data_IF_140922751423
#
_entry.id   IF_140922751423
#
_cell.length_a   1.000
_cell.length_b   1.000
_cell.length_c   1.000
_cell.angle_alpha   90.00
_cell.angle_beta   90.00
_cell.angle_gamma   90.00
#
_symmetry.space_group_name_H-M   'P 1'
#
loop_
_entity.id
_entity.type
_entity.pdbx_description
1 polymer ?
#
# COMPACT_ATOMS: atom_id res chain seq x y z
N UNK A 1 -21.61 5.67 0.69
CA UNK A 1 -20.16 5.09 1.34
C UNK A 1 -19.20 4.56 0.40
N UNK A 2 -19.09 3.22 0.14
CA UNK A 2 -18.58 2.63 -0.60
C UNK A 2 -18.38 2.77 -2.21
N UNK A 3 -19.25 3.62 -2.50
CA UNK A 3 -19.02 4.43 -3.83
C UNK A 3 -18.08 6.13 -3.96
N UNK A 4 -18.14 6.44 -2.59
CA UNK A 4 -17.01 7.18 -2.42
C UNK A 4 -15.77 7.45 -2.32
N UNK A 5 -15.58 6.20 -1.80
CA UNK A 5 -14.25 5.31 -1.32
C UNK A 5 -13.78 5.17 -2.60
N UNK A 6 -14.57 4.26 -3.89
CA UNK A 6 -14.13 4.00 -4.92
C UNK A 6 -13.71 5.35 -5.56
N UNK A 7 -14.48 6.19 -5.62
CA UNK A 7 -14.22 7.12 -6.25
C UNK A 7 -12.62 8.10 -5.62
N UNK A 8 -12.40 8.35 -4.78
CA UNK A 8 -11.35 8.67 -3.90
C UNK A 8 -10.26 7.89 -4.55
N UNK A 9 -10.29 6.66 -4.23
CA UNK A 9 -9.16 5.53 -4.38
C UNK A 9 -8.56 5.66 -6.16
N UNK A 10 -10.01 6.12 -6.94
CA UNK A 10 -9.48 6.36 -8.12
C UNK A 10 -8.55 7.58 -8.83
N UNK A 11 -9.18 8.41 -8.24
CA UNK A 11 -7.86 10.03 -8.43
C UNK A 11 -6.85 9.63 -7.09
N UNK A 12 -6.26 8.70 -6.15
CA UNK A 12 -5.62 8.17 -5.96
C UNK A 12 -4.29 7.29 -6.72
N UNK A 13 -5.14 6.35 -7.41
CA UNK A 13 -4.54 5.54 -8.43
C UNK A 13 -3.67 6.40 -9.38
N UNK A 14 -4.17 7.90 -9.56
CA UNK A 14 -3.60 8.26 -10.88
C UNK A 14 -2.54 8.72 -10.68
N UNK A 15 -2.15 9.13 -9.28
CA UNK A 15 -0.93 9.26 -8.53
C UNK A 15 0.19 8.34 -8.49
N UNK A 16 -0.70 7.20 -8.62
CA UNK A 16 0.91 6.03 -8.98
C UNK A 16 1.09 5.72 -10.42
N UNK A 17 0.11 6.63 -11.37
CA UNK A 17 0.92 6.58 -12.41
C UNK A 17 1.80 7.73 -13.19
N UNK A 18 2.20 8.76 -12.16
CA UNK A 18 2.81 9.98 -12.44
C UNK A 18 4.05 9.79 -11.57
N UNK A 19 4.20 8.58 -11.17
CA UNK A 19 5.71 8.20 -10.57
C UNK A 19 6.68 8.28 -11.80
N UNK A 20 8.06 9.01 -11.58
CA UNK A 20 8.37 9.13 -12.61
C UNK A 20 9.36 8.43 -12.69
N UNK A 21 9.87 7.18 -13.80
CA UNK A 21 10.22 6.22 -14.71
C UNK A 21 11.23 6.25 -14.70
N UNK A 22 11.54 7.35 -15.87
CA UNK A 22 12.52 7.41 -16.59
C UNK A 22 13.89 7.90 -15.88
N UNK A 23 15.15 7.16 -16.22
CA UNK A 23 16.34 7.41 -15.74
C UNK A 23 16.77 7.80 -13.93
N UNK A 24 16.20 7.30 -13.63
CA UNK A 24 16.20 6.88 -11.80
C UNK A 24 16.58 5.46 -11.86
N UNK A 25 17.51 5.06 -10.64
CA UNK A 25 17.76 4.50 -10.42
C UNK A 25 16.46 3.50 -9.50
N UNK A 26 16.25 1.87 -9.84
CA UNK A 26 14.89 1.23 -9.74
C UNK A 26 14.83 1.27 -8.25
N UNK A 27 15.48 1.68 -7.61
CA UNK A 27 15.37 1.45 -5.74
C UNK A 27 14.79 2.67 -5.11
N UNK A 28 15.05 3.33 -5.79
CA UNK A 28 14.44 5.38 -5.66
C UNK A 28 13.09 4.80 -6.19
N UNK A 29 12.99 4.64 -7.61
CA UNK A 29 10.85 4.56 -7.85
C UNK A 29 10.77 3.46 -6.79
N UNK A 30 10.74 2.31 -6.39
CA UNK A 30 10.26 1.77 -5.15
C UNK A 30 9.85 2.46 -4.30
N UNK A 31 11.38 3.31 -3.76
CA UNK A 31 10.60 4.31 -2.35
C UNK A 31 9.34 4.87 -2.62
N UNK A 32 9.75 5.73 -3.64
CA UNK A 32 8.72 6.44 -3.96
C UNK A 32 7.26 5.81 -4.22
N UNK A 33 6.87 4.94 -4.61
CA UNK A 33 6.44 3.85 -4.89
C UNK A 33 5.53 3.61 -3.46
N UNK A 34 6.39 3.32 -2.55
CA UNK A 34 5.71 3.14 -1.07
C UNK A 34 5.11 4.47 -0.28
N UNK A 35 6.09 5.48 -0.49
CA UNK A 35 5.50 6.44 0.18
C UNK A 35 4.50 7.19 -0.59
N UNK A 36 4.36 6.61 -2.12
CA UNK A 36 2.68 6.84 -2.47
C UNK A 36 1.48 5.86 -1.96
N UNK A 37 1.86 4.68 -2.02
CA UNK A 37 1.27 3.97 -1.12
C UNK A 37 1.03 4.50 0.24
N UNK A 38 1.98 4.40 1.08
CA UNK A 38 1.12 5.50 2.49
C UNK A 38 0.50 6.47 2.68
N UNK A 39 0.81 7.40 1.42
CA UNK A 39 0.31 8.82 1.66
C UNK A 39 -1.66 8.32 1.18
N UNK A 40 -1.12 7.20 0.37
CA UNK A 40 -2.92 7.08 0.31
C UNK A 40 -3.81 6.52 1.09
N UNK A 41 -3.13 5.45 1.74
CA UNK A 41 -3.57 4.98 2.78
C UNK A 41 -3.70 5.77 4.01
N UNK A 42 -2.88 7.05 4.06
CA UNK A 42 -3.11 7.60 4.96
C UNK A 42 -4.18 8.78 4.98
N UNK A 43 -4.66 9.63 3.58
CA UNK A 43 -5.65 10.20 3.11
C UNK A 43 -6.70 9.15 3.35
N UNK A 44 -6.93 8.04 2.91
CA UNK A 44 -8.16 7.13 3.34
C UNK A 44 -7.48 6.03 4.55
N UNK A 45 -7.90 6.07 5.49
CA UNK A 45 -7.51 5.08 6.43
C UNK A 45 -8.64 3.99 6.50
N UNK A 46 -9.50 4.56 6.42
CA UNK A 46 -10.61 3.96 5.74
C UNK A 46 -10.29 2.05 5.13
N UNK A 47 -9.53 2.65 3.83
CA UNK A 47 -8.94 1.70 3.02
C UNK A 47 -8.35 0.25 3.35
N UNK A 48 -7.36 0.98 3.82
CA UNK A 48 -6.66 -0.34 4.79
C UNK A 48 -7.56 -1.22 5.68
N UNK A 49 -7.90 0.10 6.37
CA UNK A 49 -9.13 -1.08 8.12
C UNK A 49 -10.20 -1.50 7.14
N UNK A 50 -10.84 -1.43 5.74
CA UNK A 50 -12.03 -2.19 5.14
C UNK A 50 -11.66 -3.46 4.94
N UNK A 51 -10.22 -3.54 4.51
CA UNK A 51 -9.86 -4.87 4.09
C UNK A 51 -9.75 -6.26 5.41
N UNK A 52 -9.20 -5.36 6.39
CA UNK A 52 -9.15 -6.30 7.77
C UNK A 52 -10.94 -6.71 8.15
N UNK A 53 -11.05 -5.47 8.21
CA UNK A 53 -12.75 -5.29 8.85
C UNK A 53 -13.52 -6.28 7.86
N UNK A 54 -13.77 -6.29 6.63
CA UNK A 54 -14.91 -6.58 5.79
C UNK A 54 -14.24 -8.25 5.72
N UNK A 55 -12.83 -8.71 5.91
CA UNK A 55 -12.81 -10.13 5.48
C UNK A 55 -12.92 -10.83 6.74
N UNK A 56 -13.39 -10.07 7.75
CA UNK A 56 -13.89 -11.01 8.79
C UNK A 56 -15.40 -11.34 8.80
N UNK A 57 -16.23 -10.32 8.20
CA UNK A 57 -17.71 -10.05 7.72
C UNK A 57 -18.15 -10.92 6.64
N UNK A 58 -19.55 -10.32 6.83
CA UNK A 58 -20.39 -10.58 5.26
C UNK A 58 -19.57 -10.91 3.75
N UNK A 59 -19.57 -12.08 3.32
CA UNK A 59 -19.13 -12.05 2.27
C UNK A 59 -19.86 -11.32 0.91
N UNK A 60 -20.66 -10.72 0.68
CA UNK A 60 -21.09 -10.41 -0.18
C UNK A 60 -20.98 -9.07 -0.53
N UNK A 61 -20.53 -8.06 0.75
CA UNK A 61 -20.42 -6.85 1.23
C UNK A 61 -18.63 -7.18 0.45
N UNK A 62 -18.22 -8.04 1.72
CA UNK A 62 -16.06 -7.93 0.95
C UNK A 62 -16.25 -8.28 -0.41
N UNK A 63 -16.93 -9.28 -1.57
CA UNK A 63 -16.84 -9.11 -2.23
C UNK A 63 -16.82 -8.01 -3.23
N UNK A 64 -17.69 -6.93 -2.89
CA UNK A 64 -18.11 -5.77 -3.55
C UNK A 64 -16.79 -4.95 -3.39
N UNK A 65 -16.53 -4.54 -2.11
CA UNK A 65 -15.30 -4.25 -1.87
C UNK A 65 -13.45 -4.65 -2.26
N UNK A 66 -13.50 -5.91 -2.07
CA UNK A 66 -12.44 -6.68 -3.28
C UNK A 66 -12.66 -5.95 -4.89
N UNK A 67 -13.64 -6.08 -5.40
CA UNK A 67 -13.89 -6.14 -6.81
C UNK A 67 -14.05 -4.61 -7.33
N UNK A 68 -14.22 -3.74 -6.81
CA UNK A 68 -15.02 -2.22 -6.70
C UNK A 68 -13.75 -1.04 -5.88
N UNK A 69 -12.76 -2.14 -5.29
CA UNK A 69 -12.04 -0.80 -4.16
C UNK A 69 -10.75 -1.43 -4.41
N UNK A 70 -10.50 -2.95 -3.37
CA UNK A 70 -9.03 -3.46 -3.55
C UNK A 70 -8.54 -4.13 -5.02
N UNK A 71 -9.57 -4.48 -5.78
CA UNK A 71 -8.83 -5.15 -7.33
C UNK A 71 -8.05 -4.00 -7.77
N UNK A 72 -8.93 -2.91 -8.19
CA UNK A 72 -8.20 -2.14 -8.66
C UNK A 72 -6.73 -1.34 -8.27
N UNK A 73 -6.96 -0.67 -7.05
CA UNK A 73 -5.52 -0.70 -6.64
C UNK A 73 -4.56 -1.61 -6.80
N UNK A 74 -4.67 -2.70 -6.50
CA UNK A 74 -4.01 -4.06 -6.22
C UNK A 74 -3.34 -3.78 -7.80
N UNK A 75 -3.90 -3.73 -8.79
CA UNK A 75 -3.96 -3.89 -10.34
C UNK A 75 -3.02 -3.08 -10.52
N UNK A 76 -2.74 -1.45 -9.82
CA UNK A 76 -1.94 -0.29 -10.14
C UNK A 76 -0.52 -0.46 -9.19
N UNK A 77 -0.82 -1.42 -8.63
CA UNK A 77 0.55 -1.44 -7.60
C UNK A 77 1.64 -2.82 -8.25
N UNK A 78 0.79 -3.28 -8.89
CA UNK A 78 1.66 -5.26 -9.28
C UNK A 78 2.55 -4.46 -10.44
N UNK A 79 2.54 -3.44 -11.11
CA UNK A 79 3.77 -3.42 -12.11
C UNK A 79 5.19 -3.03 -10.97
N UNK A 80 4.68 -2.24 -10.12
CA UNK A 80 5.77 -1.65 -9.30
C UNK A 80 6.31 -3.02 -8.80
N UNK A 81 5.78 -3.56 -7.66
CA UNK A 81 5.92 -4.40 -7.26
C UNK A 81 6.44 -6.08 -8.14
N UNK A 82 6.41 -6.09 -9.29
CA UNK A 82 6.83 -7.28 -10.49
C UNK A 82 8.50 -6.44 -10.66
N UNK A 83 8.27 -5.47 -11.19
CA UNK A 83 9.70 -3.96 -11.38
C UNK A 83 10.67 -4.80 -10.41
N UNK A 84 10.38 -4.38 -9.12
CA UNK A 84 11.22 -4.73 -7.82
C UNK A 84 11.76 -5.81 -7.61
N UNK A 85 11.15 -7.09 -7.91
CA UNK A 85 10.94 -7.96 -7.50
C UNK A 85 12.26 -8.61 -9.17
N UNK A 86 11.78 -8.18 -10.16
CA UNK A 86 13.12 -8.54 -11.30
C UNK A 86 14.19 -7.79 -11.32
N UNK A 87 14.43 -6.73 -10.69
CA UNK A 87 15.46 -5.99 -10.68
C UNK A 87 16.25 -6.26 -8.99
N UNK A 88 15.67 -7.46 -8.22
CA UNK A 88 16.52 -8.07 -7.44
C UNK A 88 16.33 -6.49 -6.04
N UNK A 89 15.46 -5.98 -6.10
CA UNK A 89 15.20 -4.58 -5.00
C UNK A 89 14.91 -5.39 -3.91
N UNK A 90 14.11 -6.35 -4.16
CA UNK A 90 12.90 -6.90 -2.93
C UNK A 90 13.25 -8.44 -2.82
N UNK A 91 13.03 -9.27 -2.19
CA UNK A 91 12.90 -10.57 -1.69
C UNK A 91 11.52 -10.84 -1.57
N UNK A 92 10.89 -12.02 -2.93
CA UNK A 92 9.85 -12.53 -3.26
C UNK A 92 9.97 -12.75 -4.44
N UNK A 93 9.10 -14.16 -4.62
CA UNK A 93 8.79 -14.73 -6.19
C UNK A 93 6.82 -14.40 -6.36
N UNK A 94 6.06 -14.27 -5.24
CA UNK A 94 4.68 -13.96 -5.36
C UNK A 94 4.14 -12.38 -5.07
N UNK A 95 4.11 -12.11 -6.04
CA UNK A 95 3.52 -10.52 -6.56
C UNK A 95 2.52 -10.21 -5.35
N UNK A 96 1.21 -10.94 -5.11
CA UNK A 96 0.14 -11.11 -4.41
C UNK A 96 0.30 -10.65 -2.86
N UNK A 97 0.92 -12.00 -2.74
CA UNK A 97 1.86 -12.47 -1.25
C UNK A 97 2.47 -10.81 -0.82
N UNK A 98 3.50 -10.37 -1.58
CA UNK A 98 4.08 -8.88 -1.32
C UNK A 98 3.47 -7.95 -1.24
N UNK A 99 2.27 -7.57 -2.04
CA UNK A 99 1.09 -6.92 -1.94
C UNK A 99 0.27 -6.47 -0.80
N UNK A 100 0.21 -7.33 -0.34
CA UNK A 100 -0.62 -8.50 0.97
C UNK A 100 -0.17 -7.43 2.15
N UNK A 101 1.61 -8.02 1.89
CA UNK A 101 2.37 -7.17 3.43
C UNK A 101 2.19 -6.11 3.59
N UNK A 102 2.71 -5.53 2.05
CA UNK A 102 2.58 -3.81 2.02
C UNK A 102 1.21 -3.29 2.53
N UNK A 103 0.31 -3.75 2.24
CA UNK A 103 -0.96 -3.22 2.67
C UNK A 103 -0.94 -3.47 4.25
N UNK A 104 -0.69 -4.46 4.78
CA UNK A 104 -0.87 -4.98 6.02
C UNK A 104 0.02 -4.40 7.17
N UNK A 105 0.62 -4.06 6.76
CA UNK A 105 1.79 -3.30 7.24
C UNK A 105 1.91 -1.87 7.33
N UNK A 106 1.36 -1.47 6.22
CA UNK A 106 0.64 0.12 6.54
C UNK A 106 -0.86 0.18 6.74
N UNK A 107 -1.49 -0.92 7.14
CA UNK A 107 -2.59 -0.45 8.12
C UNK A 107 -2.04 -1.21 9.51
N UNK A 108 -1.44 -1.87 9.77
CA UNK A 108 -1.32 -1.97 11.02
C UNK A 108 -0.42 -0.64 11.92
N UNK A 109 0.47 -0.26 11.19
CA UNK A 109 1.41 0.98 11.30
C UNK A 109 0.27 2.41 11.50
N UNK A 110 -0.57 2.12 10.64
CA UNK A 110 -1.48 3.62 10.75
C UNK A 110 -2.71 3.67 11.60
N UNK A 111 -3.18 1.94 12.28
CA UNK A 111 -4.00 2.14 13.23
C UNK A 111 -3.90 1.64 14.67
N UNK A 112 -2.58 0.89 14.30
CA UNK A 112 -1.78 1.04 16.19
C UNK A 112 -0.40 1.32 16.19
N UNK A 113 -0.26 2.13 15.69
CA UNK A 113 1.00 3.03 15.75
C UNK A 113 2.06 2.68 16.70
N UNK A 114 1.58 3.28 17.88
CA UNK A 114 2.31 2.33 19.51
C UNK A 114 2.98 0.89 19.35
N UNK A 115 2.38 -0.38 18.39
CA UNK A 115 2.77 -1.66 18.40
C UNK A 115 4.30 -1.36 17.62
N UNK A 116 4.34 -0.72 16.50
CA UNK A 116 5.30 -0.43 15.18
C UNK A 116 6.28 0.17 16.12
N UNK A 117 6.21 1.70 16.65
CA UNK A 117 6.62 2.66 17.05
C UNK A 117 6.85 2.82 18.42
N UNK A 118 8.33 3.57 18.45
CA UNK A 118 8.23 4.11 19.79
C UNK A 118 7.15 5.06 20.53
N UNK A 119 6.80 5.27 21.54
CA UNK A 119 5.61 6.43 22.27
C UNK A 119 6.36 7.25 21.98
N UNK A 120 7.28 7.88 21.58
CA UNK A 120 8.26 9.56 22.27
C UNK A 120 8.22 9.73 20.79
N UNK A 121 7.99 9.42 19.67
CA UNK A 121 8.00 10.24 18.21
C UNK A 121 6.60 10.23 17.30
N UNK A 122 5.70 11.32 17.18
CA UNK A 122 4.58 10.99 16.23
C UNK A 122 4.88 10.25 15.07
N UNK A 123 3.90 9.21 14.96
CA UNK A 123 3.95 8.44 14.06
C UNK A 123 3.62 9.13 12.78
N UNK A 124 4.22 9.13 11.50
CA UNK A 124 3.95 10.31 9.88
C UNK A 124 4.16 9.43 9.22
N UNK A 125 4.04 9.28 7.91
CA UNK A 125 4.34 8.48 6.47
C UNK A 125 5.72 8.65 6.57
N UNK A 126 6.25 9.30 6.81
CA UNK A 126 7.99 9.28 6.41
C UNK A 126 8.31 8.23 7.27
N UNK A 127 8.05 7.77 8.76
CA UNK A 127 8.55 6.60 9.50
C UNK A 127 7.98 5.14 9.00
N UNK A 128 7.04 5.14 8.40
CA UNK A 128 6.22 4.50 7.72
C UNK A 128 7.20 3.87 6.90
N UNK A 129 7.23 4.67 5.72
CA UNK A 129 7.65 4.36 4.56
C UNK A 129 9.28 3.78 4.64
N UNK A 130 10.12 4.74 5.65
CA UNK A 130 11.59 4.49 6.32
C UNK A 130 11.59 2.92 6.90
N UNK A 131 10.65 2.58 7.74
CA UNK A 131 10.96 1.15 7.77
C UNK A 131 10.64 0.07 7.09
N UNK A 132 9.16 0.25 6.35
CA UNK A 132 8.95 -0.74 5.02
C UNK A 132 10.46 -0.81 4.09
N UNK A 133 10.64 0.52 3.33
CA UNK A 133 12.29 0.48 2.90
C UNK A 133 13.24 -0.82 4.03
N UNK A 134 13.23 -0.48 4.83
CA UNK A 134 14.31 -1.49 5.76
C UNK A 134 13.78 -3.32 5.50
N UNK A 135 12.82 -3.09 5.87
CA UNK A 135 12.16 -4.47 5.77
C UNK A 135 12.39 -4.92 4.57
N UNK A 136 11.84 -4.39 3.33
CA UNK A 136 11.61 -5.03 1.71
C UNK A 136 12.95 -4.93 1.00
N UNK A 137 13.56 -3.96 1.33
CA UNK A 137 14.57 -3.56 0.80
C UNK A 137 16.33 -4.82 0.77
N UNK A 138 16.34 -5.38 -0.51
CA UNK A 138 18.04 -5.91 -0.23
C UNK A 138 18.63 -4.49 -0.03
#
# INVERSE_FOLDING_TARGET
MLSFLARKQKIHIQKLSDIPTSSRKQKDIFVDFIQCVVTICSEIPEFPSLLLNEAASDRERFNIVLKDIINPFKSACLPFIRQAISNNIIRGRNEDAIFMFLISSISMSIITPELIFDNNSPCNAEKIVSELSMLLLN
#
